data_IF_729918736130
#
_entry.id   IF_729918736130
#
_cell.length_a   1.000
_cell.length_b   1.000
_cell.length_c   1.000
_cell.angle_alpha   90.00
_cell.angle_beta   90.00
_cell.angle_gamma   90.00
#
_symmetry.space_group_name_H-M   'P 1'
#
loop_
_entity.id
_entity.type
_entity.pdbx_description
1 polymer ?
#
# COMPACT_ATOMS: atom_id res chain seq x y z
N UNK A 1 51.32 4.64 -43.70
CA UNK A 1 51.03 5.49 -43.98
C UNK A 1 50.02 5.26 -44.58
N UNK A 2 48.47 5.01 -44.28
CA UNK A 2 47.57 6.16 -43.88
C UNK A 2 46.59 5.31 -44.63
N UNK A 3 45.11 5.02 -43.98
CA UNK A 3 44.05 5.32 -44.17
C UNK A 3 43.33 5.80 -45.40
N UNK A 4 42.43 4.78 -45.17
CA UNK A 4 40.99 4.98 -45.07
C UNK A 4 39.71 4.00 -44.80
N UNK A 5 39.73 3.39 -43.69
CA UNK A 5 38.75 2.88 -43.31
C UNK A 5 36.84 3.75 -43.14
N UNK A 6 36.41 3.49 -44.21
CA UNK A 6 35.24 4.64 -44.49
C UNK A 6 34.58 3.97 -42.96
N UNK A 7 34.50 4.83 -42.43
CA UNK A 7 33.55 4.52 -41.01
C UNK A 7 32.26 4.63 -41.35
N UNK A 8 31.13 3.61 -42.06
CA UNK A 8 30.39 3.42 -42.08
C UNK A 8 29.45 3.94 -40.96
N UNK A 9 28.90 4.74 -40.21
CA UNK A 9 28.87 5.55 -39.02
C UNK A 9 27.14 4.34 -38.87
N UNK A 10 26.93 3.43 -38.32
CA UNK A 10 26.03 2.70 -38.00
C UNK A 10 24.96 4.02 -36.85
N UNK A 11 24.29 4.39 -37.20
CA UNK A 11 22.84 5.00 -36.50
C UNK A 11 22.06 3.94 -36.42
N UNK A 12 22.38 3.08 -36.09
CA UNK A 12 21.37 2.33 -35.19
C UNK A 12 20.22 2.79 -35.16
N UNK A 13 18.84 2.29 -35.64
CA UNK A 13 17.52 2.80 -35.34
C UNK A 13 17.41 2.80 -33.62
N UNK A 14 17.35 4.04 -32.91
CA UNK A 14 16.80 4.02 -31.22
C UNK A 14 15.75 3.27 -31.10
N UNK A 15 15.77 1.65 -31.04
CA UNK A 15 14.46 0.88 -30.73
C UNK A 15 14.01 1.58 -29.45
N UNK A 16 12.74 2.27 -29.56
CA UNK A 16 12.29 2.68 -27.83
C UNK A 16 11.16 1.84 -28.32
N UNK A 17 12.10 1.19 -27.36
CA UNK A 17 11.53 -0.31 -26.86
C UNK A 17 10.68 0.17 -25.97
N UNK A 18 9.38 -0.05 -26.41
CA UNK A 18 7.97 0.22 -25.24
C UNK A 18 8.50 -0.99 -24.70
N UNK A 19 9.05 -0.60 -23.57
CA UNK A 19 9.05 -0.96 -21.52
C UNK A 19 8.19 -1.08 -21.05
N UNK A 20 7.11 -1.57 -21.50
CA UNK A 20 6.19 -1.78 -20.18
C UNK A 20 6.76 -3.20 -20.03
N UNK A 21 8.10 -3.36 -19.72
CA UNK A 21 8.82 -4.25 -19.29
C UNK A 21 8.86 -3.96 -17.75
N UNK A 22 7.84 -3.32 -17.00
CA UNK A 22 7.66 -2.70 -15.86
C UNK A 22 8.56 -3.46 -15.18
N UNK A 23 9.41 -2.76 -14.14
CA UNK A 23 9.79 -3.56 -13.30
C UNK A 23 9.05 -3.39 -12.13
N UNK A 24 8.53 -4.77 -11.81
CA UNK A 24 7.20 -5.46 -11.08
C UNK A 24 7.75 -4.76 -9.60
N UNK A 25 7.41 -3.69 -9.32
CA UNK A 25 8.07 -2.86 -7.89
C UNK A 25 6.86 -4.35 -7.33
N UNK A 26 7.68 -5.04 -6.12
CA UNK A 26 7.18 -6.04 -4.79
C UNK A 26 6.15 -4.88 -3.99
N UNK A 27 4.29 -4.70 -4.82
CA UNK A 27 3.85 -4.43 -3.50
C UNK A 27 3.22 -5.68 -2.47
N UNK A 28 3.57 -6.63 -2.65
CA UNK A 28 3.02 -7.90 -1.85
C UNK A 28 3.33 -8.13 -0.65
N UNK A 29 5.08 -7.69 0.07
CA UNK A 29 5.67 -7.32 0.81
C UNK A 29 4.76 -6.24 2.20
N UNK A 30 4.70 -5.00 1.91
CA UNK A 30 3.91 -4.58 2.20
C UNK A 30 2.50 -4.19 2.38
N UNK A 31 1.93 -5.13 1.73
CA UNK A 31 0.53 -5.54 1.87
C UNK A 31 0.30 -6.54 2.54
N UNK A 32 1.50 -7.26 2.67
CA UNK A 32 1.06 -9.02 3.35
C UNK A 32 1.23 -8.10 4.82
N UNK A 33 2.30 -7.54 5.08
CA UNK A 33 2.08 -6.74 6.61
C UNK A 33 0.73 -6.18 7.11
N UNK A 34 0.39 -5.31 5.86
CA UNK A 34 -0.80 -4.72 6.03
C UNK A 34 -2.03 -5.49 6.87
N UNK A 35 -2.15 -6.33 6.30
CA UNK A 35 -3.30 -7.47 6.15
C UNK A 35 -2.52 -8.69 7.29
N UNK A 36 -1.89 -9.02 7.63
CA UNK A 36 -1.42 -9.33 8.41
C UNK A 36 -1.91 -8.76 9.77
N UNK A 37 -1.61 -7.11 9.94
CA UNK A 37 -2.00 -6.90 11.37
C UNK A 37 -3.51 -6.67 11.09
N UNK A 38 -4.24 -6.25 10.14
CA UNK A 38 -5.22 -6.58 9.89
C UNK A 38 -5.95 -7.88 10.81
N UNK A 39 -5.71 -8.96 10.26
CA UNK A 39 -6.04 -10.19 10.51
C UNK A 39 -5.64 -10.18 12.00
N UNK A 40 -4.26 -10.15 12.40
CA UNK A 40 -4.32 -10.08 14.09
C UNK A 40 -4.87 -9.12 15.23
N UNK A 41 -5.70 -8.01 14.85
CA UNK A 41 -6.84 -7.08 15.19
C UNK A 41 -7.70 -7.93 15.58
N UNK A 42 -8.39 -8.33 13.64
CA UNK A 42 -9.56 -9.42 14.08
C UNK A 42 -9.76 -10.66 15.01
N UNK A 43 -8.67 -11.35 14.64
CA UNK A 43 -8.44 -12.23 15.79
C UNK A 43 -8.40 -11.97 17.16
N UNK A 44 -7.85 -11.13 17.91
CA UNK A 44 -7.92 -10.21 18.95
C UNK A 44 -9.27 -10.08 19.57
N UNK A 45 -9.93 -9.40 18.46
CA UNK A 45 -11.86 -9.03 18.69
C UNK A 45 -12.75 -10.19 18.60
N UNK A 46 -11.87 -11.15 17.87
CA UNK A 46 -12.81 -12.62 17.98
C UNK A 46 -12.62 -13.59 19.27
N UNK A 47 -11.63 -13.76 19.41
CA UNK A 47 -11.18 -14.35 20.63
C UNK A 47 -11.18 -14.13 21.70
N UNK A 48 -10.51 -12.82 22.22
CA UNK A 48 -10.52 -11.65 23.49
C UNK A 48 -11.63 -12.22 24.40
N UNK A 49 -13.35 -12.00 23.77
CA UNK A 49 -14.00 -11.86 24.64
C UNK A 49 -14.71 -13.51 25.18
N UNK A 50 -13.76 -14.77 24.56
CA UNK A 50 -14.12 -16.32 25.17
C UNK A 50 -12.92 -16.56 25.88
N UNK A 51 -11.67 -16.01 26.43
CA UNK A 51 -10.60 -16.85 26.78
C UNK A 51 -10.15 -15.84 27.94
N UNK A 52 -10.68 -14.56 28.75
CA UNK A 52 -9.74 -14.03 29.60
C UNK A 52 -10.71 -12.84 30.62
N UNK A 53 -9.85 -13.04 31.84
CA UNK A 53 -10.72 -12.26 32.88
C UNK A 53 -10.57 -10.76 32.45
N UNK A 54 -12.22 -10.13 32.85
CA UNK A 54 -12.94 -9.27 32.66
C UNK A 54 -11.87 -7.85 32.12
N UNK A 55 -10.73 -7.54 33.10
CA UNK A 55 -10.26 -6.21 32.95
C UNK A 55 -8.98 -6.65 31.76
N UNK A 56 -8.55 -7.63 31.47
CA UNK A 56 -7.26 -7.98 30.67
C UNK A 56 -8.15 -7.94 28.74
N UNK A 57 -9.19 -8.43 29.57
CA UNK A 57 -9.77 -8.51 27.87
C UNK A 57 -10.64 -7.15 27.35
N UNK A 58 -10.76 -5.93 28.03
CA UNK A 58 -10.86 -4.66 27.82
C UNK A 58 -10.02 -4.61 26.80
N UNK A 59 -8.34 -4.11 27.59
CA UNK A 59 -6.89 -3.52 27.36
C UNK A 59 -6.89 -4.45 26.20
N UNK A 60 -7.05 -5.63 25.63
CA UNK A 60 -6.61 -6.27 24.34
C UNK A 60 -7.25 -5.91 23.28
N UNK A 61 -8.57 -6.19 23.51
CA UNK A 61 -9.75 -5.18 22.65
C UNK A 61 -9.83 -4.51 22.25
N UNK A 62 -9.15 -3.02 22.99
CA UNK A 62 -8.80 -1.80 22.38
C UNK A 62 -7.69 -1.62 21.56
N UNK A 63 -6.51 -2.92 22.17
CA UNK A 63 -5.73 -2.59 20.66
C UNK A 63 -5.38 -3.74 19.15
N UNK A 64 -7.05 -4.44 19.43
CA UNK A 64 -7.60 -4.92 18.13
C UNK A 64 -8.38 -3.99 17.05
N UNK A 65 -8.66 -2.83 18.28
CA UNK A 65 -9.81 -1.80 17.95
C UNK A 65 -9.14 -1.00 16.67
N UNK A 66 -7.62 -0.60 17.42
CA UNK A 66 -6.95 0.45 16.73
C UNK A 66 -5.69 -0.19 15.96
N UNK A 67 -6.07 -1.29 15.71
CA UNK A 67 -5.21 -2.07 14.29
C UNK A 67 -6.39 -1.78 13.16
N UNK A 68 -7.49 -2.12 13.67
CA UNK A 68 -8.60 -2.57 12.43
C UNK A 68 -8.93 -0.94 12.19
N UNK A 69 -8.99 0.30 13.31
CA UNK A 69 -9.39 1.36 13.23
C UNK A 69 -8.77 2.17 13.03
N UNK A 70 -9.03 3.91 13.63
CA UNK A 70 -7.89 4.75 13.65
C UNK A 70 -7.37 4.63 15.06
N UNK A 71 -6.06 4.60 15.29
CA UNK A 71 -5.39 5.03 14.33
C UNK A 71 -4.58 4.05 13.09
N UNK A 72 -4.76 2.67 13.35
CA UNK A 72 -4.66 1.71 12.38
C UNK A 72 -4.25 1.94 10.97
N UNK A 73 -6.41 2.34 10.70
CA UNK A 73 -6.44 2.77 9.44
C UNK A 73 -5.65 4.16 8.73
N UNK A 74 -4.93 5.07 9.60
CA UNK A 74 -3.95 5.97 9.06
C UNK A 74 -2.63 5.65 8.94
N UNK A 75 -1.90 4.87 9.87
CA UNK A 75 -0.42 4.55 10.54
C UNK A 75 -0.48 3.37 9.29
N UNK A 76 -1.03 2.35 9.30
CA UNK A 76 -0.30 1.14 8.35
C UNK A 76 -0.51 1.56 6.89
N UNK A 77 -1.87 2.35 6.05
CA UNK A 77 -1.34 3.17 4.80
C UNK A 77 -0.26 3.55 4.95
N UNK A 78 0.03 4.62 5.41
CA UNK A 78 1.71 5.55 5.98
C UNK A 78 2.70 4.64 5.48
N UNK A 79 2.64 3.69 6.63
CA UNK A 79 4.18 2.88 6.71
C UNK A 79 4.23 2.20 4.63
N UNK A 80 2.89 1.51 4.21
CA UNK A 80 2.71 0.80 2.84
C UNK A 80 3.30 1.94 1.85
N UNK A 81 2.56 2.96 2.19
CA UNK A 81 2.80 4.30 1.07
C UNK A 81 4.38 4.79 0.93
N UNK A 82 5.16 5.01 2.35
CA UNK A 82 6.85 5.18 2.25
C UNK A 82 7.51 4.24 1.54
N UNK A 83 7.10 2.76 2.25
CA UNK A 83 7.74 1.25 1.53
C UNK A 83 7.96 1.08 -0.05
N UNK A 84 6.19 1.43 -0.80
CA UNK A 84 6.26 1.34 -2.15
C UNK A 84 6.89 2.68 -2.91
N UNK A 85 6.69 3.80 -2.25
CA UNK A 85 6.67 4.82 -2.49
C UNK A 85 8.51 5.07 -2.88
N UNK A 86 9.34 4.69 -2.18
CA UNK A 86 10.45 4.85 -1.93
C UNK A 86 11.20 3.66 -2.93
N UNK A 87 10.50 2.33 -3.38
CA UNK A 87 10.85 1.65 -4.26
C UNK A 87 10.61 1.86 -5.80
N UNK A 88 9.57 2.59 -5.62
CA UNK A 88 9.53 3.20 -7.15
C UNK A 88 10.45 4.18 -7.36
N UNK A 89 10.91 5.11 -6.86
CA UNK A 89 11.64 6.24 -7.04
C UNK A 89 12.91 5.41 -7.09
N UNK A 90 13.86 4.50 -6.66
CA UNK A 90 14.90 3.57 -7.20
C UNK A 90 14.63 3.27 -7.76
N UNK A 91 13.31 2.82 -8.38
CA UNK A 91 13.52 2.03 -9.63
C UNK A 91 13.21 2.82 -10.95
N UNK A 92 12.65 3.94 -11.14
CA UNK A 92 12.43 4.71 -12.18
C UNK A 92 13.51 5.42 -12.39
N UNK A 93 13.95 5.90 -13.77
CA UNK A 93 14.92 6.98 -14.01
C UNK A 93 14.56 8.34 -14.44
N UNK A 94 12.88 8.32 -14.21
CA UNK A 94 12.46 10.01 -14.45
C UNK A 94 11.60 10.04 -13.62
N UNK A 95 11.74 11.62 -12.78
CA UNK A 95 10.46 11.38 -12.28
C UNK A 95 9.36 12.12 -12.36
N UNK A 96 9.00 11.86 -13.52
CA UNK A 96 7.82 11.86 -14.43
C UNK A 96 7.42 10.45 -14.84
N UNK A 97 8.40 9.63 -14.92
CA UNK A 97 7.78 7.98 -14.80
C UNK A 97 7.64 7.20 -13.31
N UNK A 98 8.31 7.72 -12.53
CA UNK A 98 8.36 7.43 -11.14
C UNK A 98 6.89 7.96 -10.31
N UNK A 99 6.32 9.16 -10.89
CA UNK A 99 5.21 9.46 -10.58
C UNK A 99 3.63 8.37 -11.37
N UNK A 100 3.75 7.71 -12.27
CA UNK A 100 3.24 7.47 -13.17
C UNK A 100 3.42 5.89 -13.06
N UNK A 101 4.41 5.18 -12.62
CA UNK A 101 4.65 4.10 -12.16
C UNK A 101 3.84 4.41 -10.64
N UNK A 102 3.68 4.88 -9.81
CA UNK A 102 3.69 5.41 -7.91
C UNK A 102 2.23 4.88 -8.15
N UNK A 103 1.59 5.92 -8.93
CA UNK A 103 -0.09 5.93 -9.32
C UNK A 103 -0.55 4.41 -9.44
N UNK A 104 -0.02 3.86 -10.45
CA UNK A 104 -0.36 2.53 -10.70
C UNK A 104 -0.29 1.63 -9.59
N UNK A 105 1.03 1.37 -9.02
CA UNK A 105 0.89 0.36 -7.64
C UNK A 105 0.13 1.14 -6.71
N UNK A 106 0.12 2.10 -6.47
CA UNK A 106 -0.96 2.37 -5.56
C UNK A 106 -2.41 2.36 -6.27
N UNK A 107 -2.73 2.15 -6.84
CA UNK A 107 -4.13 2.17 -7.44
C UNK A 107 -4.08 0.05 -6.78
N UNK A 108 -3.34 -0.35 -7.72
CA UNK A 108 -3.22 -1.88 -6.85
C UNK A 108 -3.28 -1.85 -5.78
N UNK A 109 -2.52 -1.26 -5.15
CA UNK A 109 -2.24 -1.83 -3.46
C UNK A 109 -3.93 -1.53 -3.00
N UNK A 110 -4.36 -0.14 -3.14
CA UNK A 110 -5.32 0.17 -2.92
C UNK A 110 -6.95 -0.90 -3.59
N UNK A 111 -6.68 -1.27 -4.78
CA UNK A 111 -7.48 -2.77 -5.04
C UNK A 111 -7.51 -4.10 -4.00
N UNK A 112 -5.99 -4.10 -3.52
CA UNK A 112 -6.10 -5.36 -2.68
C UNK A 112 -6.53 -5.14 -1.68
N UNK A 113 -5.89 -3.95 -0.79
CA UNK A 113 -6.78 -3.32 0.86
C UNK A 113 -8.29 -3.37 0.61
N UNK A 114 -8.75 -2.65 -0.35
CA UNK A 114 -10.49 -2.68 -0.25
C UNK A 114 -11.04 -4.13 -0.40
N UNK A 115 -10.44 -4.97 -1.18
CA UNK A 115 -10.67 -6.70 -0.79
C UNK A 115 -10.91 -6.88 0.43
N UNK A 116 -9.64 -6.60 1.11
CA UNK A 116 -9.44 -7.49 2.68
C UNK A 116 -10.00 -6.55 3.29
N UNK A 117 -10.30 -5.63 3.42
CA UNK A 117 -10.90 -4.44 4.14
C UNK A 117 -12.48 -5.25 4.30
N UNK A 118 -12.74 -5.67 2.98
CA UNK A 118 -14.23 -5.82 2.87
C UNK A 118 -14.88 -7.30 3.78
N UNK A 119 -13.52 -8.24 3.08
CA UNK A 119 -13.67 -9.07 4.01
C UNK A 119 -13.69 -8.94 5.46
N UNK A 120 -12.61 -7.91 6.17
CA UNK A 120 -12.70 -8.16 7.57
C UNK A 120 -13.75 -7.75 8.36
N UNK A 121 -14.53 -6.39 7.21
CA UNK A 121 -16.18 -6.13 7.41
C UNK A 121 -17.06 -7.27 7.34
N UNK A 122 -16.99 -8.20 6.44
CA UNK A 122 -17.83 -9.20 6.25
C UNK A 122 -17.83 -10.17 7.88
N UNK A 123 -16.65 -10.71 7.79
CA UNK A 123 -16.58 -11.78 9.45
C UNK A 123 -16.67 -10.81 10.54
N UNK A 124 -16.58 -9.32 11.02
CA UNK A 124 -17.05 -8.62 11.74
C UNK A 124 -18.29 -8.56 11.82
N UNK A 125 -19.02 -8.46 11.23
CA UNK A 125 -20.59 -8.06 10.77
C UNK A 125 -21.10 -9.31 11.40
N UNK A 126 -20.56 -10.93 10.99
CA UNK A 126 -21.01 -11.95 11.44
C UNK A 126 -20.65 -12.70 12.85
N UNK A 127 -19.39 -12.62 13.12
CA UNK A 127 -18.57 -12.52 13.89
C UNK A 127 -18.64 -11.58 15.56
N UNK A 128 -18.85 -10.47 15.26
CA UNK A 128 -18.39 -9.89 16.35
C UNK A 128 -19.97 -8.47 16.08
N UNK A 129 -21.14 -9.08 16.37
CA UNK A 129 -22.10 -7.64 15.51
C UNK A 129 -22.01 -6.86 16.67
N UNK A 130 -21.52 -6.40 17.67
CA UNK A 130 -21.39 -5.74 18.85
C UNK A 130 -20.71 -4.21 17.85
N UNK A 131 -19.73 -4.66 17.36
CA UNK A 131 -18.44 -4.13 16.95
C UNK A 131 -19.32 -3.23 15.76
N UNK A 132 -19.79 -4.46 14.55
CA UNK A 132 -20.41 -3.86 13.14
C UNK A 132 -21.34 -3.02 13.31
N UNK A 133 -22.39 -2.92 14.76
CA UNK A 133 -23.50 -2.13 14.71
C UNK A 133 -22.92 -0.63 15.58
N UNK A 134 -21.47 -0.23 16.35
CA UNK A 134 -20.81 0.85 16.49
C UNK A 134 -20.70 1.60 15.61
N UNK A 135 -20.57 1.17 13.86
CA UNK A 135 -20.11 1.99 13.10
C UNK A 135 -21.45 1.94 12.24
N UNK A 136 -21.38 3.44 11.31
CA UNK A 136 -22.71 3.39 10.22
C UNK A 136 -21.74 2.85 9.30
N UNK A 137 -22.00 2.56 7.67
CA UNK A 137 -21.52 2.23 6.62
C UNK A 137 -20.87 3.70 6.03
N UNK A 138 -21.40 4.67 6.68
CA UNK A 138 -20.60 5.71 6.29
C UNK A 138 -19.33 5.71 7.16
N UNK A 139 -18.97 6.12 8.15
CA UNK A 139 -17.97 5.84 8.82
C UNK A 139 -17.06 4.81 8.11
N UNK A 140 -17.79 3.54 7.85
CA UNK A 140 -16.57 2.11 6.93
C UNK A 140 -15.51 3.11 6.06
N UNK A 141 -16.92 3.39 5.08
CA UNK A 141 -16.39 4.14 3.35
C UNK A 141 -15.67 4.84 4.18
N UNK A 142 -15.47 5.91 4.63
CA UNK A 142 -14.93 6.86 4.41
C UNK A 142 -13.15 6.58 5.85
N UNK A 143 -13.49 5.95 6.33
CA UNK A 143 -11.82 5.87 7.85
C UNK A 143 -11.23 4.83 7.11
N UNK A 144 -11.77 3.42 6.76
CA UNK A 144 -11.38 2.33 6.72
C UNK A 144 -11.02 2.13 5.11
N UNK A 145 -11.70 2.83 4.20
CA UNK A 145 -11.68 2.76 2.43
C UNK A 145 -10.66 4.02 2.21
N UNK A 146 -11.57 5.08 2.35
CA UNK A 146 -11.49 6.51 1.56
C UNK A 146 -10.20 6.75 2.02
N UNK A 147 -10.01 7.19 3.19
CA UNK A 147 -8.65 8.16 4.24
C UNK A 147 -7.31 6.77 3.46
N UNK A 148 -7.81 5.41 3.93
CA UNK A 148 -5.85 4.83 3.44
C UNK A 148 -5.95 4.96 1.98
N UNK A 149 -6.75 4.75 1.14
CA UNK A 149 -6.78 5.12 -0.43
C UNK A 149 -6.21 6.35 -1.18
N UNK A 150 -6.67 7.27 -0.28
CA UNK A 150 -6.67 8.91 0.14
C UNK A 150 -5.02 8.93 -0.09
N UNK A 151 -4.41 8.07 1.15
CA UNK A 151 -2.91 8.00 1.57
C UNK A 151 -2.12 7.40 0.07
N UNK A 152 -2.75 6.26 0.03
CA UNK A 152 -1.93 5.63 -1.40
C UNK A 152 -1.44 6.00 -2.18
N UNK A 153 -2.49 6.94 -2.94
CA UNK A 153 -2.68 7.54 -4.18
C UNK A 153 -2.08 8.75 -3.86
N UNK A 154 -1.90 9.78 -2.85
CA UNK A 154 -1.15 10.83 -2.78
C UNK A 154 0.36 10.86 -2.52
N UNK A 155 0.70 9.75 -1.52
CA UNK A 155 1.94 9.99 -0.64
C UNK A 155 2.51 8.77 -1.56
N UNK A 156 2.45 7.62 -2.31
CA UNK A 156 3.44 6.96 -2.80
C UNK A 156 3.69 7.31 -4.36
N UNK A 157 3.16 7.86 -5.46
CA UNK A 157 3.77 8.88 -6.22
C UNK A 157 4.38 10.26 -5.72
N UNK A 158 4.09 11.69 -4.62
CA UNK A 158 4.90 11.94 -3.77
C UNK A 158 6.49 11.65 -3.64
N UNK A 159 6.28 10.50 -2.42
CA UNK A 159 7.75 9.43 -1.49
C UNK A 159 8.08 8.74 -3.10
N UNK A 160 8.18 8.24 -4.20
CA UNK A 160 8.34 7.90 -5.23
C UNK A 160 9.20 8.99 -6.21
N UNK A 161 8.13 10.30 -6.19
CA UNK A 161 9.16 11.56 -7.38
C UNK A 161 10.26 12.17 -6.39
N UNK A 162 10.21 12.30 -4.36
CA UNK A 162 11.19 12.68 -4.16
C UNK A 162 12.31 11.69 -3.90
N UNK A 163 11.94 10.70 -3.61
CA UNK A 163 13.28 9.41 -3.85
C UNK A 163 14.15 9.43 -4.71
N UNK A 164 13.46 9.59 -6.44
CA UNK A 164 13.63 9.75 -7.79
C UNK A 164 15.00 10.89 -7.76
N UNK A 165 13.99 11.78 -7.15
CA UNK A 165 14.97 13.33 -6.90
C UNK A 165 16.33 13.16 -6.38
N UNK A 166 16.51 12.52 -5.18
CA UNK A 166 17.17 12.66 -4.13
C UNK A 166 18.32 11.99 -4.74
N UNK A 167 18.26 10.95 -5.22
CA UNK A 167 19.07 10.20 -6.34
C UNK A 167 19.80 10.62 -7.35
N UNK A 168 19.09 11.83 -7.94
CA UNK A 168 19.58 12.48 -8.98
C UNK A 168 20.17 13.36 -8.82
N UNK A 169 20.59 14.06 -7.25
CA UNK A 169 21.17 15.22 -6.73
C UNK A 169 22.50 14.77 -6.40
#
# INVERSE_FOLDING_TARGET
MEDDAEHKSGTLPYYKTNRIAGSEIDVFGPLAFWITLLVIGLIIEVVTPVVGPKGFVADLRQIGYYIIFIPGSIVLPLIVAIWIGDRVGLHENSIGDSVKVGILNSAYASLVYGIAIFIVYLLMYYTVPDLAKTFSVGMFIEFLIGLPVAILLILVPLIGALSNARRGA
#
